data_IF_383568230543
#
_entry.id   IF_383568230543
#
_cell.length_a   1.000
_cell.length_b   1.000
_cell.length_c   1.000
_cell.angle_alpha   90.00
_cell.angle_beta   90.00
_cell.angle_gamma   90.00
#
_symmetry.space_group_name_H-M   'P 1'
#
loop_
_entity.id
_entity.type
_entity.pdbx_description
1 polymer ?
#
# COMPACT_ATOMS: atom_id res chain seq x y z
N UNK A 1 31.26 -17.20 1.67
CA UNK A 1 30.49 -17.30 3.21
C UNK A 1 29.61 -15.57 2.48
N UNK A 2 28.59 -16.35 2.34
CA UNK A 2 27.31 -15.35 2.68
C UNK A 2 27.35 -14.75 3.58
N UNK A 3 27.69 -13.85 4.25
CA UNK A 3 27.59 -12.46 5.54
C UNK A 3 25.86 -12.09 4.58
N UNK A 4 25.16 -12.96 5.16
CA UNK A 4 24.08 -12.16 5.21
C UNK A 4 24.20 -11.00 6.56
N UNK A 5 24.12 -9.58 6.26
CA UNK A 5 23.93 -8.48 6.90
C UNK A 5 22.92 -8.73 7.38
N UNK A 6 22.65 -8.56 8.80
CA UNK A 6 21.94 -9.06 9.46
C UNK A 6 20.88 -7.47 9.39
N UNK A 7 19.52 -7.49 8.88
CA UNK A 7 18.84 -6.87 8.58
C UNK A 7 18.74 -5.64 9.37
N UNK A 8 18.70 -4.57 9.42
CA UNK A 8 18.75 -3.01 10.18
C UNK A 8 17.20 -3.53 11.03
N UNK A 9 17.17 -3.22 12.22
CA UNK A 9 15.93 -2.90 12.91
C UNK A 9 15.24 -1.49 12.66
N UNK A 10 14.60 -0.98 12.91
CA UNK A 10 14.31 0.58 12.72
C UNK A 10 14.76 1.57 12.85
N UNK A 11 14.84 1.46 14.66
CA UNK A 11 15.92 2.33 15.61
C UNK A 11 17.32 2.32 15.08
N UNK A 12 17.69 1.27 14.86
CA UNK A 12 18.93 1.11 14.05
C UNK A 12 19.27 2.02 12.67
N UNK A 13 17.98 1.87 11.69
CA UNK A 13 18.23 2.38 10.49
C UNK A 13 18.07 4.32 11.06
N UNK A 14 17.37 4.89 11.88
CA UNK A 14 17.28 5.60 12.69
C UNK A 14 18.62 6.38 12.75
N UNK A 15 19.49 5.86 13.68
CA UNK A 15 21.11 6.03 14.14
C UNK A 15 22.64 5.84 13.12
N UNK A 16 21.82 5.13 11.96
CA UNK A 16 23.08 4.79 11.27
C UNK A 16 23.40 6.27 10.57
N UNK A 17 24.87 5.90 10.32
CA UNK A 17 25.76 7.62 10.04
C UNK A 17 25.24 7.83 8.75
N UNK A 18 25.22 7.04 7.91
CA UNK A 18 25.34 6.88 6.34
C UNK A 18 23.36 7.12 5.73
N UNK A 19 22.62 6.63 6.65
CA UNK A 19 21.28 6.84 6.25
C UNK A 19 20.76 8.28 6.69
N UNK A 20 21.51 8.53 7.77
CA UNK A 20 21.18 10.23 8.32
C UNK A 20 22.39 10.95 7.51
N UNK A 21 23.03 10.69 6.89
CA UNK A 21 23.46 11.66 5.81
C UNK A 21 22.65 12.31 5.24
N UNK A 22 22.16 10.97 4.16
CA UNK A 22 20.87 10.96 2.91
C UNK A 22 20.18 11.91 3.35
N UNK A 23 19.40 11.62 4.24
CA UNK A 23 18.23 12.12 5.20
C UNK A 23 18.73 13.48 5.32
N UNK A 24 19.72 14.05 5.59
CA UNK A 24 20.18 15.56 5.76
C UNK A 24 20.28 16.18 4.35
N UNK A 25 20.94 15.13 2.95
CA UNK A 25 20.57 16.07 1.69
C UNK A 25 19.65 15.56 1.53
N UNK A 26 18.29 15.16 1.62
CA UNK A 26 17.46 15.34 1.26
C UNK A 26 15.93 16.34 1.92
N UNK A 27 16.60 17.12 3.35
CA UNK A 27 15.92 17.77 4.16
C UNK A 27 15.05 16.79 4.74
N UNK A 28 14.91 15.60 5.04
CA UNK A 28 14.39 14.83 5.57
C UNK A 28 14.91 14.89 6.97
N UNK A 29 13.63 15.37 7.96
CA UNK A 29 13.67 15.19 9.59
C UNK A 29 13.99 13.75 10.22
N UNK A 30 14.60 13.44 11.44
CA UNK A 30 14.41 12.27 11.69
C UNK A 30 13.14 11.64 12.48
N UNK A 31 12.25 12.80 13.16
CA UNK A 31 10.96 12.29 13.19
C UNK A 31 9.91 11.93 11.90
N UNK A 32 10.06 13.15 10.84
CA UNK A 32 9.37 12.57 9.63
C UNK A 32 9.55 10.76 9.50
N UNK A 33 11.20 11.07 9.25
CA UNK A 33 11.72 9.88 8.20
C UNK A 33 11.06 8.46 9.87
N UNK A 34 10.73 8.45 10.91
CA UNK A 34 10.24 7.95 11.91
C UNK A 34 9.05 7.05 11.87
N UNK A 35 8.03 8.32 11.37
CA UNK A 35 6.70 8.36 11.49
C UNK A 35 6.49 7.07 10.00
N UNK A 36 7.05 7.36 8.89
CA UNK A 36 7.53 7.17 7.66
C UNK A 36 7.59 5.41 7.75
N UNK A 37 8.47 5.23 8.53
CA UNK A 37 8.82 3.93 8.75
C UNK A 37 7.87 3.19 9.60
N UNK A 38 7.26 3.69 10.66
CA UNK A 38 6.66 3.06 11.48
C UNK A 38 5.17 3.03 10.76
N UNK A 39 4.93 4.04 9.97
CA UNK A 39 4.09 3.67 9.36
C UNK A 39 3.54 2.51 8.35
N UNK A 40 4.97 2.70 7.78
CA UNK A 40 4.90 1.53 6.62
C UNK A 40 4.56 0.24 6.94
N UNK A 41 5.86 0.24 8.41
CA UNK A 41 5.75 -1.44 9.00
C UNK A 41 4.25 -2.06 9.57
N UNK A 42 3.88 -0.68 9.82
CA UNK A 42 2.39 -1.16 10.83
C UNK A 42 1.18 -1.46 9.25
N UNK A 43 0.90 -0.58 8.08
CA UNK A 43 0.85 -0.84 6.43
C UNK A 43 0.88 -2.65 6.10
N UNK A 44 2.43 -3.18 6.44
CA UNK A 44 2.98 -4.16 5.85
C UNK A 44 2.29 -5.09 6.97
N UNK A 45 2.33 -5.49 8.21
CA UNK A 45 1.25 -5.84 9.37
C UNK A 45 0.29 -6.05 8.76
N UNK A 46 -0.58 -5.42 8.57
CA UNK A 46 -2.07 -4.80 8.47
C UNK A 46 -2.25 -5.44 6.97
N UNK A 47 -1.58 -5.29 6.47
CA UNK A 47 -1.69 -6.12 4.80
C UNK A 47 -1.56 -7.43 4.82
N UNK A 48 -2.77 -8.26 5.23
CA UNK A 48 -2.83 -9.66 5.46
C UNK A 48 -2.11 -10.34 3.84
N UNK A 49 -1.29 -10.96 4.00
CA UNK A 49 -1.03 -11.80 2.53
C UNK A 49 -1.93 -12.53 2.29
N UNK A 50 -3.17 -11.96 1.30
CA UNK A 50 -4.00 -12.79 0.39
C UNK A 50 -3.28 -13.62 0.01
N UNK A 51 -3.56 -15.03 0.26
CA UNK A 51 -2.97 -15.97 -0.84
C UNK A 51 -3.56 -16.17 -1.56
N UNK A 52 -2.27 -15.85 -2.83
CA UNK A 52 -2.76 -15.52 -3.56
C UNK A 52 -3.47 -13.74 -4.50
N UNK A 53 -1.59 -13.36 -5.18
CA UNK A 53 -1.89 -12.38 -5.59
C UNK A 53 -2.46 -12.01 -6.81
N UNK A 54 -2.97 -11.01 -7.80
CA UNK A 54 -3.29 -10.42 -8.53
C UNK A 54 -4.35 -11.53 -9.51
N UNK A 55 -3.58 -12.85 -10.25
CA UNK A 55 -3.66 -13.74 -10.55
C UNK A 55 -4.90 -14.85 -10.06
N UNK A 56 -4.78 -14.48 -8.70
CA UNK A 56 -5.75 -15.98 -8.18
C UNK A 56 -6.88 -14.44 -8.18
N UNK A 57 -7.14 -13.83 -7.92
CA UNK A 57 -7.86 -12.80 -7.63
C UNK A 57 -8.89 -12.66 -9.17
N UNK A 58 -8.26 -12.50 -10.33
CA UNK A 58 -8.80 -13.21 -11.82
C UNK A 58 -9.13 -14.29 -11.78
N UNK A 59 -8.40 -15.69 -11.32
CA UNK A 59 -9.04 -16.65 -11.51
C UNK A 59 -10.39 -16.62 -10.74
N UNK A 60 -10.79 -16.33 -9.52
CA UNK A 60 -11.54 -16.29 -8.89
C UNK A 60 -12.71 -15.64 -9.34
N UNK A 61 -12.46 -14.44 -10.31
CA UNK A 61 -13.71 -13.96 -11.09
C UNK A 61 -13.62 -14.16 -12.40
N UNK A 62 -12.98 -14.49 -12.80
CA UNK A 62 -13.07 -15.58 -14.12
C UNK A 62 -13.88 -17.42 -13.93
N UNK A 63 -13.91 -17.69 -12.52
CA UNK A 63 -14.59 -18.86 -12.44
C UNK A 63 -15.60 -18.38 -11.36
N UNK A 64 -16.14 -16.89 -11.15
CA UNK A 64 -17.34 -16.75 -10.60
C UNK A 64 -18.37 -16.80 -11.42
N UNK A 65 -19.48 -17.45 -11.09
CA UNK A 65 -20.79 -17.15 -12.00
C UNK A 65 -21.23 -15.80 -12.63
N UNK A 66 -21.84 -15.87 -13.42
CA UNK A 66 -22.08 -15.02 -14.32
C UNK A 66 -22.85 -13.20 -13.61
N UNK A 67 -24.13 -13.89 -12.85
CA UNK A 67 -24.74 -12.94 -12.29
C UNK A 67 -23.55 -12.23 -11.33
N UNK A 68 -23.18 -12.97 -10.75
CA UNK A 68 -21.74 -12.11 -9.56
C UNK A 68 -20.67 -11.21 -10.05
N UNK A 69 -20.77 -11.41 -11.24
CA UNK A 69 -19.15 -10.62 -11.58
C UNK A 69 -20.09 -8.97 -12.29
N UNK A 70 -21.17 -9.17 -12.78
CA UNK A 70 -22.42 -8.42 -13.40
C UNK A 70 -22.67 -6.90 -11.96
N UNK A 71 -23.34 -7.66 -10.87
CA UNK A 71 -22.91 -7.30 -9.74
C UNK A 71 -22.02 -6.05 -9.11
N UNK A 72 -20.72 -6.69 -9.36
CA UNK A 72 -19.16 -5.92 -9.45
C UNK A 72 -18.71 -5.01 -10.35
N UNK A 73 -19.55 -4.63 -11.60
CA UNK A 73 -19.08 -3.76 -12.36
C UNK A 73 -20.18 -3.13 -12.76
N UNK A 74 -21.52 -3.45 -12.11
CA UNK A 74 -22.68 -2.39 -12.00
C UNK A 74 -21.99 -0.57 -10.85
N UNK A 75 -21.58 -1.03 -10.19
CA UNK A 75 -21.36 0.07 -8.74
C UNK A 75 -20.14 1.30 -9.76
N UNK A 76 -19.35 0.87 -11.22
CA UNK A 76 -18.95 1.92 -11.99
C UNK A 76 -19.72 2.22 -12.83
N UNK A 77 -21.03 1.86 -13.20
CA UNK A 77 -22.22 2.47 -14.85
C UNK A 77 -23.09 3.31 -13.95
N UNK A 78 -22.81 3.63 -12.43
CA UNK A 78 -24.07 4.56 -11.51
C UNK A 78 -23.77 5.69 -11.49
N UNK A 79 -22.28 6.86 -11.34
CA UNK A 79 -21.56 7.32 -11.47
C UNK A 79 -21.69 8.43 -12.76
N UNK A 80 -22.58 8.07 -13.82
CA UNK A 80 -22.08 9.11 -14.84
C UNK A 80 -23.94 9.33 -14.96
N UNK A 81 -24.32 10.05 -13.76
CA UNK A 81 -25.58 10.49 -13.85
C UNK A 81 -25.45 12.07 -12.82
N UNK A 82 -25.10 12.65 -13.01
CA UNK A 82 -24.91 14.04 -12.40
C UNK A 82 -26.67 14.39 -12.31
N UNK A 83 -26.79 14.20 -11.17
CA UNK A 83 -28.16 15.48 -10.57
C UNK A 83 -27.38 16.73 -11.05
N UNK A 84 -27.78 17.55 -11.48
CA UNK A 84 -28.19 18.76 -12.09
C UNK A 84 -28.89 18.83 -11.20
N UNK A 85 -29.14 19.34 -9.94
CA UNK A 85 -30.91 20.19 -9.13
C UNK A 85 -30.00 20.85 -8.72
N UNK A 86 -29.72 22.56 -9.03
CA UNK A 86 -29.73 23.24 -8.92
C UNK A 86 -29.68 24.38 -9.60
N UNK A 87 -30.79 24.71 -10.91
CA UNK A 87 -31.28 25.92 -10.89
C UNK A 87 -32.07 26.69 -9.96
N UNK A 88 -31.62 27.74 -9.38
CA UNK A 88 -32.65 28.93 -8.77
C UNK A 88 -32.44 29.61 -9.49
#
# INVERSE_FOLDING_TARGET
MNMAHDDLTLDEVLTDPMIRAVMRADGVTSSQFRTLLYSAANALEHAKPEPGGARTHAAKLLAAPKRRLLAMVHPLAIRTGSACAACY
#
